data_IF_795055365304
#
_entry.id   IF_795055365304
#
_cell.length_a   1.000
_cell.length_b   1.000
_cell.length_c   1.000
_cell.angle_alpha   90.00
_cell.angle_beta   90.00
_cell.angle_gamma   90.00
#
_symmetry.space_group_name_H-M   'P 1'
#
loop_
_entity.id
_entity.type
_entity.pdbx_description
1 polymer ?
#
# COMPACT_ATOMS: atom_id res chain seq x y z
N UNK A 1 -3.76 7.50 22.06
CA UNK A 1 -4.74 7.96 21.06
C UNK A 1 -5.75 8.42 21.46
N UNK A 2 -6.47 9.26 21.14
CA UNK A 2 -8.31 9.18 21.47
C UNK A 2 -9.04 9.04 20.70
N UNK A 3 -10.06 8.54 20.92
CA UNK A 3 -11.31 8.02 19.51
C UNK A 3 -12.04 8.85 19.47
N UNK A 4 -12.45 9.54 18.84
CA UNK A 4 -13.59 10.55 18.27
C UNK A 4 -14.78 9.65 18.94
N UNK A 5 -16.01 10.26 19.96
CA UNK A 5 -16.80 9.41 20.18
C UNK A 5 -18.21 9.94 19.27
N UNK A 6 -17.94 10.62 18.17
CA UNK A 6 -19.17 10.81 16.86
C UNK A 6 -18.70 9.57 16.00
N UNK A 7 -17.64 8.97 16.42
CA UNK A 7 -17.55 8.01 14.95
C UNK A 7 -18.83 6.99 14.67
N UNK A 8 -19.31 6.79 13.98
CA UNK A 8 -20.65 5.80 13.79
C UNK A 8 -19.94 4.46 14.15
N UNK A 9 -20.95 3.85 14.46
CA UNK A 9 -20.62 2.21 15.03
C UNK A 9 -19.81 1.44 13.93
N UNK A 10 -19.89 1.67 12.77
CA UNK A 10 -19.65 1.31 11.17
C UNK A 10 -18.27 1.84 10.64
N UNK A 11 -17.52 3.14 11.71
CA UNK A 11 -16.66 3.97 11.00
C UNK A 11 -15.30 2.91 10.69
N UNK A 12 -14.35 2.48 9.56
CA UNK A 12 -13.12 1.88 10.02
C UNK A 12 -11.93 3.03 9.61
N UNK A 13 -11.19 2.48 10.32
CA UNK A 13 -9.36 2.88 10.32
C UNK A 13 -8.95 2.28 9.35
N UNK A 14 -8.73 3.14 8.20
CA UNK A 14 -7.73 2.53 7.15
C UNK A 14 -6.41 2.86 7.37
N UNK A 15 -5.30 2.18 7.07
CA UNK A 15 -4.22 2.15 7.03
C UNK A 15 -3.82 1.79 5.65
N UNK A 16 -3.59 3.17 4.97
CA UNK A 16 -2.91 2.47 3.33
C UNK A 16 -1.47 2.34 3.58
N UNK A 17 -0.20 1.37 3.74
CA UNK A 17 0.99 1.34 3.45
C UNK A 17 1.40 1.06 1.94
N UNK A 18 2.43 2.04 1.80
CA UNK A 18 3.12 2.06 0.62
C UNK A 18 4.16 2.41 0.46
N UNK A 19 5.32 1.96 -0.53
CA UNK A 19 6.64 2.40 -0.35
C UNK A 19 7.27 2.51 -1.93
N UNK A 20 8.24 2.60 -2.13
CA UNK A 20 8.66 2.34 -3.33
C UNK A 20 9.51 0.91 -2.99
N UNK A 21 9.31 0.38 -4.48
CA UNK A 21 10.23 -1.29 -4.48
C UNK A 21 11.60 -0.71 -3.67
N UNK A 22 12.31 -1.92 -2.55
CA UNK A 22 13.51 -2.15 -1.86
C UNK A 22 13.75 -0.96 -0.98
N UNK A 23 12.45 -1.17 -0.19
CA UNK A 23 12.35 -0.31 1.02
C UNK A 23 12.13 -1.19 2.56
N UNK A 24 11.73 -2.21 1.82
CA UNK A 24 11.89 -3.53 3.16
C UNK A 24 9.98 -3.92 3.11
N UNK A 25 9.11 -3.33 2.08
CA UNK A 25 7.98 -3.52 1.49
C UNK A 25 7.81 -4.99 2.00
N UNK A 26 8.25 -5.53 0.99
CA UNK A 26 8.13 -7.56 1.24
C UNK A 26 8.15 -8.01 2.61
N UNK A 27 9.32 -7.67 3.43
CA UNK A 27 9.05 -8.35 4.58
C UNK A 27 8.15 -7.80 5.34
N UNK A 28 7.70 -6.62 5.41
CA UNK A 28 6.22 -5.96 5.83
C UNK A 28 5.42 -6.56 5.55
N UNK A 29 5.08 -6.65 4.64
CA UNK A 29 3.96 -7.57 3.95
C UNK A 29 3.47 -8.94 4.26
N UNK A 30 5.15 -9.62 4.30
CA UNK A 30 4.75 -11.19 4.75
C UNK A 30 4.84 -11.47 6.25
N UNK A 31 5.17 -10.76 7.21
CA UNK A 31 4.69 -10.34 8.06
C UNK A 31 3.38 -9.79 8.11
N UNK A 32 3.05 -8.85 8.00
CA UNK A 32 1.52 -8.70 7.91
C UNK A 32 0.81 -10.02 7.37
N UNK A 33 1.11 -10.53 6.91
CA UNK A 33 0.43 -11.89 6.07
C UNK A 33 0.41 -12.86 7.51
N UNK A 34 1.50 -13.51 7.41
CA UNK A 34 2.02 -14.03 8.41
C UNK A 34 1.41 -13.90 10.03
N UNK A 35 1.15 -12.84 10.43
CA UNK A 35 -0.12 -12.55 11.76
C UNK A 35 -1.28 -11.75 11.37
N UNK A 36 -1.89 -12.03 10.36
CA UNK A 36 -3.31 -11.68 9.93
C UNK A 36 -4.05 -12.02 10.96
N UNK A 37 -3.62 -13.48 11.39
CA UNK A 37 -5.02 -13.91 12.65
C UNK A 37 -4.88 -13.40 13.97
N UNK A 38 -3.49 -13.21 14.61
CA UNK A 38 -3.08 -12.82 15.72
C UNK A 38 -3.56 -10.96 15.28
N UNK A 39 -3.44 -10.67 14.28
CA UNK A 39 -3.77 -8.79 13.97
C UNK A 39 -5.54 -8.81 14.42
N UNK A 40 -6.13 -9.76 13.63
CA UNK A 40 -7.60 -9.80 13.42
C UNK A 40 -8.43 -9.91 15.03
N UNK A 41 -7.51 -10.85 16.26
CA UNK A 41 -7.76 -10.94 17.91
C UNK A 41 -7.47 -9.64 18.21
N UNK A 42 -6.40 -8.99 17.85
CA UNK A 42 -6.52 -7.06 18.08
C UNK A 42 -7.44 -6.46 17.29
N UNK A 43 -8.66 -6.61 16.61
CA UNK A 43 -9.15 -6.05 16.05
C UNK A 43 -8.53 -5.13 14.74
N UNK A 44 -7.74 -5.84 13.92
CA UNK A 44 -7.04 -5.22 12.76
C UNK A 44 -7.24 -6.47 11.60
N UNK A 45 -8.00 -6.09 10.88
CA UNK A 45 -8.36 -6.59 9.95
C UNK A 45 -6.59 -6.41 9.18
N UNK A 46 -6.64 -7.57 7.99
CA UNK A 46 -5.60 -8.06 7.00
C UNK A 46 -6.15 -8.30 6.07
N UNK A 47 -7.16 -7.93 4.79
CA UNK A 47 -7.96 -8.24 3.78
C UNK A 47 -6.93 -8.96 3.03
N UNK A 48 -7.69 -9.97 2.31
CA UNK A 48 -7.49 -10.80 1.43
C UNK A 48 -7.88 -10.52 0.28
N UNK A 49 -8.59 -9.74 -0.14
CA UNK A 49 -9.21 -9.33 -1.57
C UNK A 49 -8.48 -8.60 -1.81
N UNK A 50 -7.82 -8.68 -3.02
CA UNK A 50 -6.94 -8.47 -4.21
C UNK A 50 -4.98 -8.83 -3.55
N UNK A 51 -5.37 -10.00 -2.72
CA UNK A 51 -4.30 -10.20 -2.45
C UNK A 51 -3.49 -11.05 -3.56
N UNK A 52 -2.00 -10.77 -4.14
CA UNK A 52 -1.45 -11.62 -4.70
C UNK A 52 -0.15 -11.43 -4.23
N UNK A 53 -0.03 -12.82 -4.30
CA UNK A 53 1.51 -13.30 -3.67
C UNK A 53 1.86 -12.96 -2.28
N UNK A 54 2.54 -11.87 -1.80
CA UNK A 54 3.23 -10.85 -0.91
C UNK A 54 2.43 -9.81 -0.51
N UNK A 55 1.49 -9.22 -1.64
CA UNK A 55 0.63 -8.11 -1.32
C UNK A 55 -0.81 -7.71 -1.67
N UNK A 56 -1.03 -6.73 -2.00
CA UNK A 56 -2.46 -6.19 -1.90
C UNK A 56 -2.05 -5.46 -3.52
N UNK A 57 -1.26 -6.39 -4.33
CA UNK A 57 -1.30 -6.47 -6.34
C UNK A 57 -2.36 -5.82 -6.81
N UNK A 58 -3.46 -6.57 -6.55
CA UNK A 58 -4.52 -6.14 -7.38
C UNK A 58 -5.45 -4.76 -6.95
N UNK A 59 -5.06 -4.42 -5.82
CA UNK A 59 -5.38 -2.97 -5.56
C UNK A 59 -5.38 -1.87 -6.46
N UNK A 60 -4.07 -1.54 -6.64
CA UNK A 60 -3.06 -0.43 -7.71
C UNK A 60 -4.56 -0.42 -8.64
N UNK A 61 -4.10 -1.34 -9.77
CA UNK A 61 -5.51 -1.67 -10.66
C UNK A 61 -6.45 -1.18 -10.46
N UNK A 62 -7.21 -1.51 -9.63
CA UNK A 62 -8.15 -1.44 -9.20
C UNK A 62 -8.67 -0.37 -8.61
N UNK A 63 -8.04 0.36 -7.77
CA UNK A 63 -8.28 2.03 -7.70
C UNK A 63 -7.69 2.81 -8.72
N UNK A 64 -7.28 2.06 -10.06
CA UNK A 64 -6.65 3.10 -11.16
C UNK A 64 -8.23 3.24 -12.13
N UNK A 65 -8.62 1.72 -12.12
CA UNK A 65 -10.18 1.82 -12.81
C UNK A 65 -11.00 2.13 -12.56
N UNK A 66 -11.09 2.00 -11.71
CA UNK A 66 -12.13 2.56 -10.18
C UNK A 66 -12.96 1.13 -10.42
N UNK A 67 -12.31 0.02 -10.30
CA UNK A 67 -12.99 -1.04 -10.26
C UNK A 67 -14.12 -1.64 -9.18
N UNK A 68 -15.69 -0.98 -8.84
CA UNK A 68 -16.80 -0.87 -8.27
C UNK A 68 -16.57 -2.56 -7.69
N UNK A 69 -16.40 -3.94 -8.80
CA UNK A 69 -17.17 -4.91 -7.64
C UNK A 69 -15.94 -5.59 -7.05
N UNK A 70 -14.59 -4.96 -7.29
CA UNK A 70 -12.78 -5.30 -6.47
C UNK A 70 -13.14 -4.76 -4.89
N UNK A 71 -13.61 -3.20 -5.31
CA UNK A 71 -13.47 -2.39 -4.23
C UNK A 71 -14.67 -2.51 -2.69
N UNK A 72 -15.97 -3.03 -3.99
CA UNK A 72 -16.54 -3.56 -2.43
C UNK A 72 -16.81 -4.84 -2.12
N UNK A 73 -15.55 -5.56 -3.27
CA UNK A 73 -15.72 -7.03 -1.94
C UNK A 73 -14.93 -6.64 -1.18
N UNK A 74 -13.81 -5.98 -1.13
CA UNK A 74 -12.23 -5.52 -0.34
C UNK A 74 -13.15 -5.03 0.77
N UNK A 75 -14.58 -4.01 0.71
CA UNK A 75 -14.56 -3.40 1.60
C UNK A 75 -15.88 -4.45 2.62
N UNK A 76 -16.61 -5.02 1.92
CA UNK A 76 -17.27 -5.90 2.28
C UNK A 76 -16.60 -7.02 3.58
N UNK A 77 -15.29 -7.45 3.01
CA UNK A 77 -14.44 -7.89 3.77
C UNK A 77 -14.21 -7.47 4.89
N UNK A 78 -13.76 -6.61 5.08
CA UNK A 78 -13.64 -5.51 6.12
C UNK A 78 -14.65 -5.54 7.06
N UNK A 79 -16.04 -4.79 6.48
CA UNK A 79 -16.81 -4.91 7.56
C UNK A 79 -17.20 -5.91 8.28
N UNK A 80 -17.36 -7.28 7.34
CA UNK A 80 -17.44 -9.06 7.99
C UNK A 80 -16.15 -9.28 9.28
N UNK A 81 -14.98 -8.48 8.95
CA UNK A 81 -14.39 -9.33 10.14
C UNK A 81 -14.89 -8.17 11.73
N UNK A 82 -15.40 -7.98 11.28
CA UNK A 82 -15.62 -6.89 12.87
C UNK A 82 -14.57 -6.24 13.43
N UNK A 83 -13.41 -5.97 12.84
CA UNK A 83 -12.24 -5.12 13.21
C UNK A 83 -12.85 -3.51 12.77
N UNK A 84 -11.95 -2.80 13.20
CA UNK A 84 -12.21 -1.47 13.42
C UNK A 84 -11.20 -0.69 12.68
N UNK A 85 -9.98 -1.51 12.39
CA UNK A 85 -9.15 -1.19 11.88
C UNK A 85 -8.81 -1.99 10.38
N UNK A 86 -8.22 -1.61 9.37
CA UNK A 86 -8.03 -2.42 8.28
C UNK A 86 -6.75 -2.02 7.50
N UNK A 87 -5.80 -2.52 7.53
CA UNK A 87 -4.74 -2.80 6.84
C UNK A 87 -4.09 -2.73 5.04
N UNK A 88 -4.22 -1.89 4.62
CA UNK A 88 -4.11 -2.16 2.89
C UNK A 88 -2.20 -1.99 2.68
N UNK A 89 -1.66 -2.98 2.07
CA UNK A 89 -0.29 -2.58 1.77
C UNK A 89 0.18 -3.10 0.31
N UNK A 90 0.79 -2.22 -0.63
CA UNK A 90 1.42 -2.44 -1.40
C UNK A 90 2.62 -2.05 -2.35
N UNK A 91 3.49 -1.95 -2.79
CA UNK A 91 4.72 -0.76 -3.33
C UNK A 91 4.24 -0.50 -4.80
N UNK A 92 2.80 -1.02 -5.05
CA UNK A 92 2.62 -0.73 -6.40
C UNK A 92 1.61 0.44 -6.31
N UNK A 93 1.48 1.07 -5.09
CA UNK A 93 0.63 2.06 -4.51
C UNK A 93 1.41 3.15 -4.72
N UNK A 94 2.99 2.99 -4.61
CA UNK A 94 3.76 4.35 -4.86
C UNK A 94 3.73 5.29 -6.46
N UNK A 95 3.58 4.39 -7.59
CA UNK A 95 3.09 4.83 -8.96
C UNK A 95 1.99 5.69 -8.75
N UNK A 96 0.75 4.64 -8.65
CA UNK A 96 -0.37 5.73 -8.16
C UNK A 96 -0.33 6.90 -7.57
N UNK A 97 0.03 6.41 -6.41
CA UNK A 97 -0.20 7.56 -5.49
C UNK A 97 0.80 9.12 -5.75
N UNK A 98 1.73 8.50 -6.60
CA UNK A 98 2.49 9.53 -7.34
C UNK A 98 1.86 10.47 -8.58
N UNK A 99 0.82 9.43 -9.27
CA UNK A 99 0.66 10.26 -10.36
C UNK A 99 -0.95 10.48 -10.13
N UNK A 100 -1.79 9.82 -9.07
CA UNK A 100 -3.33 10.21 -9.19
C UNK A 100 -3.33 10.22 -7.44
N UNK A 101 -2.49 10.92 -6.55
CA UNK A 101 -3.08 10.99 -4.99
C UNK A 101 -3.80 10.79 -4.50
N UNK A 102 -5.57 11.55 -5.38
CA UNK A 102 -6.89 11.67 -5.26
C UNK A 102 -7.57 10.17 -5.57
N UNK A 103 -7.13 9.18 -6.08
CA UNK A 103 -7.37 8.04 -6.31
C UNK A 103 -7.85 6.92 -5.06
N UNK A 104 -7.37 7.29 -4.20
CA UNK A 104 -7.82 6.75 -2.79
C UNK A 104 -9.28 7.41 -2.69
N UNK A 105 -8.89 8.55 -2.10
CA UNK A 105 -10.32 9.28 -2.06
C UNK A 105 -11.85 9.16 -2.99
N UNK A 106 -11.38 8.85 -4.10
CA UNK A 106 -12.49 8.98 -5.15
C UNK A 106 -12.69 7.84 -5.26
N UNK A 107 -11.76 6.57 -4.84
CA UNK A 107 -12.28 5.23 -5.74
C UNK A 107 -13.79 4.60 -4.97
N UNK A 108 -14.37 5.23 -4.04
CA UNK A 108 -15.44 4.87 -3.64
C UNK A 108 -15.08 3.62 -2.45
N UNK A 109 -14.06 3.40 -2.17
CA UNK A 109 -13.75 1.94 -1.41
C UNK A 109 -14.32 2.78 0.19
N UNK A 110 -13.54 3.97 0.53
CA UNK A 110 -14.31 4.51 2.08
C UNK A 110 -15.69 5.48 1.77
N UNK A 111 -16.01 4.93 2.99
CA UNK A 111 -17.52 5.25 3.16
C UNK A 111 -17.55 6.72 4.18
N UNK A 112 -18.42 7.52 4.04
CA UNK A 112 -18.51 9.02 4.98
C UNK A 112 -18.15 8.63 6.55
N UNK A 113 -17.22 9.14 7.34
CA UNK A 113 -17.15 9.06 8.59
C UNK A 113 -15.37 7.70 8.72
N UNK A 114 -15.47 7.20 7.56
CA UNK A 114 -13.97 6.36 7.84
C UNK A 114 -12.72 7.46 7.99
N UNK A 115 -11.80 6.78 8.47
CA UNK A 115 -10.93 7.30 8.54
C UNK A 115 -9.38 7.07 7.48
N UNK A 116 -8.50 7.66 6.64
CA UNK A 116 -7.65 6.93 5.98
C UNK A 116 -6.46 7.68 6.46
N UNK A 117 -5.52 6.63 6.82
CA UNK A 117 -3.93 7.12 7.34
C UNK A 117 -2.89 6.38 5.80
N UNK A 118 -2.15 7.34 5.74
CA UNK A 118 -1.15 6.87 4.63
C UNK A 118 -0.10 6.78 5.53
N UNK A 119 1.01 5.68 5.18
CA UNK A 119 2.26 4.94 5.43
C UNK A 119 3.04 4.98 4.41
N UNK A 120 4.00 5.75 4.33
CA UNK A 120 4.75 5.69 3.22
C UNK A 120 6.37 4.76 4.43
N UNK A 121 6.36 4.27 3.36
CA UNK A 121 8.21 3.47 3.64
C UNK A 121 8.79 3.88 2.79
N UNK A 122 10.27 4.76 3.64
CA UNK A 122 11.19 4.89 2.96
C UNK A 122 12.66 4.78 3.29
N UNK A 123 13.49 4.27 2.83
CA UNK A 123 15.51 3.96 2.39
C UNK A 123 16.07 5.46 2.33
N UNK A 124 17.32 5.68 2.86
CA UNK A 124 17.93 6.73 2.53
C UNK A 124 18.23 5.98 0.86
N UNK A 125 18.55 7.38 -0.22
CA UNK A 125 18.29 7.36 -1.26
C UNK A 125 19.92 6.11 -1.65
N UNK A 126 21.00 6.26 -0.95
CA UNK A 126 21.83 5.99 -1.92
C UNK A 126 21.98 4.07 -1.22
N UNK A 127 21.58 3.52 -0.14
CA UNK A 127 21.58 2.13 0.08
C UNK A 127 20.01 1.72 -0.71
N UNK A 128 19.25 2.61 -0.87
CA UNK A 128 18.01 2.52 -2.06
C UNK A 128 18.39 2.07 -3.40
N UNK A 129 19.55 2.91 -3.88
CA UNK A 129 19.57 2.74 -4.92
C UNK A 129 20.74 1.60 -5.15
N UNK A 130 21.59 1.54 -4.31
CA UNK A 130 22.16 0.39 -4.26
C UNK A 130 21.47 -1.20 -4.43
N UNK A 131 20.64 -1.12 -3.63
CA UNK A 131 19.63 -1.95 -3.97
C UNK A 131 18.74 -2.49 -5.23
N UNK A 132 18.28 -1.25 -5.81
CA UNK A 132 17.49 -1.71 -7.05
C UNK A 132 18.80 -1.61 -7.96
N UNK A 133 19.80 -1.44 -8.26
CA UNK A 133 20.84 -1.83 -9.02
C UNK A 133 21.18 -3.54 -8.71
N UNK A 134 21.28 -3.75 -7.34
CA UNK A 134 21.20 -5.39 -7.35
C UNK A 134 20.12 -6.11 -7.56
N UNK A 135 19.62 -5.47 -7.43
CA UNK A 135 18.00 -6.37 -8.69
C UNK A 135 17.60 -6.49 -10.01
N UNK A 136 18.00 -5.16 -10.43
CA UNK A 136 18.36 -5.02 -11.88
C UNK A 136 19.14 -6.33 -12.28
N UNK A 137 20.38 -6.52 -11.92
CA UNK A 137 21.44 -7.54 -12.13
C UNK A 137 20.81 -9.01 -12.32
N UNK A 138 19.56 -9.19 -11.37
CA UNK A 138 19.58 -10.42 -11.07
C UNK A 138 17.86 -10.72 -11.94
N UNK A 139 17.38 -9.44 -12.36
CA UNK A 139 16.08 -9.99 -13.26
C UNK A 139 16.70 -9.79 -14.66
N UNK A 140 18.02 -9.71 -15.02
CA UNK A 140 18.35 -9.25 -16.49
C UNK A 140 18.02 -8.44 -16.80
N UNK A 141 17.11 -7.78 -16.60
CA UNK A 141 16.77 -6.08 -17.35
C UNK A 141 18.43 -5.46 -17.20
N UNK A 142 19.13 -5.46 -16.71
CA UNK A 142 20.28 -4.76 -17.16
C UNK A 142 20.61 -3.50 -17.46
N UNK A 143 19.77 -2.82 -16.05
CA UNK A 143 20.27 -0.96 -16.12
C UNK A 143 21.61 -1.15 -15.41
N UNK A 144 22.48 -0.75 -16.39
CA UNK A 144 23.80 0.21 -15.89
C UNK A 144 23.62 0.91 -14.82
N UNK A 145 24.36 1.57 -13.65
CA UNK A 145 24.28 2.40 -12.93
C UNK A 145 23.88 3.82 -13.22
N UNK A 146 24.18 4.38 -14.28
CA UNK A 146 23.86 5.23 -14.91
C UNK A 146 22.42 5.15 -15.79
N UNK A 147 22.10 4.08 -16.13
CA UNK A 147 20.29 4.54 -16.08
C UNK A 147 19.53 4.05 -15.18
N UNK A 148 19.89 3.90 -13.97
CA UNK A 148 19.19 3.93 -12.69
C UNK A 148 19.31 5.25 -12.52
N UNK A 149 20.60 5.89 -12.58
CA UNK A 149 20.98 7.54 -12.12
C UNK A 149 20.00 8.77 -13.16
N UNK A 150 20.31 8.15 -14.62
CA UNK A 150 18.91 8.32 -15.55
C UNK A 150 17.76 8.49 -15.26
N UNK A 151 17.07 7.51 -15.22
CA UNK A 151 15.69 6.98 -14.59
C UNK A 151 15.43 8.21 -13.65
N UNK A 152 16.41 8.15 -12.29
CA UNK A 152 16.18 8.81 -11.31
C UNK A 152 16.21 10.55 -11.69
N UNK A 153 16.39 11.33 -12.55
CA UNK A 153 17.37 12.85 -13.40
C UNK A 153 15.40 12.56 -14.21
N UNK A 154 15.10 12.07 -14.96
CA UNK A 154 13.81 11.91 -15.74
C UNK A 154 12.57 12.24 -14.97
N UNK A 155 12.47 11.63 -13.70
CA UNK A 155 11.18 10.67 -12.55
C UNK A 155 11.20 11.95 -11.60
N UNK A 156 12.39 12.75 -11.60
CA UNK A 156 12.26 14.30 -10.71
C UNK A 156 12.39 13.93 -9.29
N UNK A 157 13.15 12.83 -8.94
CA UNK A 157 13.70 12.43 -7.80
C UNK A 157 15.01 13.50 -7.03
N UNK A 158 15.68 14.71 -7.17
CA UNK A 158 16.55 15.66 -7.13
C UNK A 158 16.32 16.66 -6.67
N UNK A 159 14.73 16.75 -5.53
CA UNK A 159 14.21 17.77 -4.60
C UNK A 159 13.62 17.10 -3.48
N UNK A 160 14.75 16.50 -2.91
CA UNK A 160 14.26 15.73 -1.46
C UNK A 160 15.10 17.16 -0.48
#
# INVERSE_FOLDING_TARGET
MGVDPSASKDSVRWVVHFGPPKTGTTSLQQLLRAESDLLSGLGVSVPTTGWFDNAHHGLPPALVARDSATLSMLRDEVMSSGCRVAVLTSENLFPVLQSAPEALTTSGLFAPGDTVQVVGHLRPLGPWLVSLWGESLRTSEGLWVDDALRLFHEHGWTRV
#
